data_IF_462428298310
#
_entry.id   IF_462428298310
#
_cell.length_a   1.000
_cell.length_b   1.000
_cell.length_c   1.000
_cell.angle_alpha   90.00
_cell.angle_beta   90.00
_cell.angle_gamma   90.00
#
_symmetry.space_group_name_H-M   'P 1'
#
loop_
_entity.id
_entity.type
_entity.pdbx_description
1 polymer ?
#
# COMPACT_ATOMS: atom_id res chain seq x y z
N UNK A 1 -35.09 -2.64 -7.64
CA UNK A 1 -34.07 -2.38 -7.12
C UNK A 1 -32.95 -2.87 -8.09
N UNK A 2 -31.98 -2.90 -7.86
CA UNK A 2 -31.01 -3.78 -8.35
C UNK A 2 -30.10 -4.74 -7.85
N UNK A 3 -30.01 -5.69 -8.68
CA UNK A 3 -29.12 -6.60 -8.26
C UNK A 3 -27.83 -6.76 -8.32
N UNK A 4 -27.22 -7.10 -7.44
CA UNK A 4 -25.86 -7.28 -8.25
C UNK A 4 -25.62 -8.50 -8.41
N UNK A 5 -24.73 -8.66 -9.83
CA UNK A 5 -24.25 -9.47 -10.68
C UNK A 5 -23.03 -10.42 -9.47
N UNK A 6 -23.05 -11.93 -9.46
CA UNK A 6 -21.24 -12.08 -9.25
C UNK A 6 -20.20 -12.42 -9.93
N UNK A 7 -19.25 -12.38 -9.62
CA UNK A 7 -18.59 -12.23 -10.58
C UNK A 7 -18.40 -13.02 -12.02
N UNK A 8 -19.25 -14.66 -11.44
CA UNK A 8 -19.49 -15.80 -12.59
C UNK A 8 -20.41 -14.83 -13.98
N UNK A 9 -21.34 -14.44 -12.85
CA UNK A 9 -22.41 -13.79 -14.03
C UNK A 9 -21.91 -12.88 -14.48
N UNK A 10 -21.03 -12.20 -13.90
CA UNK A 10 -20.53 -11.00 -15.48
C UNK A 10 -20.10 -11.47 -15.98
N UNK A 11 -19.08 -12.59 -15.72
CA UNK A 11 -18.32 -12.98 -16.83
C UNK A 11 -18.81 -13.71 -18.42
N UNK A 12 -20.08 -14.17 -17.78
CA UNK A 12 -20.84 -14.86 -18.67
C UNK A 12 -21.34 -13.64 -19.62
N UNK A 13 -21.34 -12.19 -19.20
CA UNK A 13 -22.45 -11.64 -20.41
C UNK A 13 -20.85 -10.71 -20.94
N UNK A 14 -19.54 -11.07 -20.55
CA UNK A 14 -18.76 -10.44 -21.00
C UNK A 14 -17.58 -11.34 -21.53
N UNK A 15 -17.77 -12.00 -22.14
CA UNK A 15 -16.96 -13.20 -22.34
C UNK A 15 -15.16 -12.81 -23.41
N UNK A 16 -15.37 -11.13 -23.30
CA UNK A 16 -14.08 -10.74 -23.95
C UNK A 16 -13.37 -10.68 -22.72
N UNK A 17 -13.81 -10.59 -21.19
CA UNK A 17 -13.08 -10.15 -20.22
C UNK A 17 -12.38 -11.66 -19.74
N UNK A 18 -10.67 -11.89 -19.29
CA UNK A 18 -10.06 -12.89 -19.26
C UNK A 18 -9.97 -12.99 -17.73
N UNK A 19 -9.71 -14.17 -16.26
CA UNK A 19 -9.14 -13.93 -15.39
C UNK A 19 -8.22 -13.16 -15.21
N UNK A 20 -7.45 -13.26 -16.36
CA UNK A 20 -6.09 -12.23 -15.89
C UNK A 20 -6.50 -10.75 -16.07
N UNK A 21 -7.44 -10.51 -16.77
CA UNK A 21 -8.02 -9.17 -17.19
C UNK A 21 -8.17 -8.99 -15.79
N UNK A 22 -9.30 -9.41 -15.39
CA UNK A 22 -10.05 -9.93 -13.71
C UNK A 22 -8.71 -9.33 -12.64
N UNK A 23 -7.50 -10.12 -12.63
CA UNK A 23 -6.94 -10.29 -11.62
C UNK A 23 -6.00 -8.83 -11.83
N UNK A 24 -5.71 -7.87 -13.02
CA UNK A 24 -4.85 -6.92 -13.12
C UNK A 24 -5.99 -5.83 -12.55
N UNK A 25 -6.69 -5.77 -12.99
CA UNK A 25 -8.62 -5.38 -12.10
C UNK A 25 -8.37 -4.45 -11.11
N UNK A 26 -8.22 -6.16 -10.38
CA UNK A 26 -8.67 -6.04 -8.99
C UNK A 26 -7.39 -5.39 -8.39
N UNK A 27 -6.15 -5.54 -8.88
CA UNK A 27 -4.93 -5.26 -8.08
C UNK A 27 -5.54 -3.59 -8.22
N UNK A 28 -5.57 -2.64 -9.83
CA UNK A 28 -5.89 -1.06 -9.67
C UNK A 28 -6.54 -1.42 -8.87
N UNK A 29 -7.88 -1.91 -8.92
CA UNK A 29 -9.01 -0.99 -7.86
C UNK A 29 -8.18 -1.42 -6.26
N UNK A 30 -7.51 -2.59 -6.35
CA UNK A 30 -6.78 -2.47 -4.70
C UNK A 30 -6.14 -1.60 -4.11
N UNK A 31 -5.47 -0.97 -5.28
CA UNK A 31 -4.37 0.02 -4.98
C UNK A 31 -4.88 1.63 -4.81
N UNK A 32 -6.26 1.71 -5.72
CA UNK A 32 -7.25 2.92 -5.52
C UNK A 32 -7.25 3.14 -3.78
N UNK A 33 -7.83 1.94 -3.73
CA UNK A 33 -8.81 1.80 -2.22
C UNK A 33 -7.78 2.21 -1.57
N UNK A 34 -6.46 1.45 -1.27
CA UNK A 34 -5.19 2.48 -0.60
C UNK A 34 -4.63 3.42 -0.41
N UNK A 35 -4.87 4.15 -1.57
CA UNK A 35 -4.23 5.80 -1.77
C UNK A 35 -5.02 6.21 -1.19
N UNK A 36 -7.02 6.33 -1.54
CA UNK A 36 -7.72 6.66 -0.99
C UNK A 36 -7.68 6.49 0.73
N UNK A 37 -7.01 5.41 1.71
CA UNK A 37 -7.46 5.68 2.81
C UNK A 37 -6.29 5.70 3.06
N UNK A 38 -4.73 6.27 2.32
CA UNK A 38 -4.05 7.08 2.80
C UNK A 38 -4.12 8.90 2.56
N UNK A 39 -5.15 8.84 1.86
CA UNK A 39 -5.55 10.51 1.70
C UNK A 39 -6.53 10.62 3.03
N UNK A 40 -6.64 9.80 3.51
CA UNK A 40 -7.91 9.91 4.25
C UNK A 40 -7.67 10.56 5.83
N UNK A 41 -6.87 9.38 5.73
CA UNK A 41 -5.57 9.11 6.93
C UNK A 41 -5.21 10.76 6.93
N UNK A 42 -4.55 10.99 5.90
CA UNK A 42 -3.58 12.45 6.10
C UNK A 42 -4.42 13.79 6.39
N UNK A 43 -5.65 13.37 5.99
CA UNK A 43 -6.73 14.74 6.23
C UNK A 43 -7.13 14.77 7.68
N UNK A 44 -7.47 13.26 8.39
CA UNK A 44 -7.42 13.26 9.26
C UNK A 44 -6.61 14.14 10.47
N UNK A 45 -4.95 13.66 10.05
CA UNK A 45 -3.76 14.38 10.75
C UNK A 45 -3.80 16.22 10.74
N UNK A 46 -4.89 16.57 9.30
CA UNK A 46 -4.82 18.09 9.47
C UNK A 46 -3.76 18.18 8.75
N UNK A 47 -3.32 17.71 7.97
CA UNK A 47 -1.72 17.49 6.65
C UNK A 47 -2.32 17.91 5.48
N UNK A 48 -1.80 18.70 4.52
CA UNK A 48 -2.09 18.85 3.44
C UNK A 48 -1.11 18.10 2.26
N UNK A 49 -0.96 17.97 1.44
CA UNK A 49 -0.37 16.82 0.31
C UNK A 49 1.45 17.35 0.90
N UNK A 50 1.16 18.98 0.67
CA UNK A 50 2.40 20.10 0.20
C UNK A 50 3.19 20.04 1.41
N UNK A 51 2.24 19.54 3.03
CA UNK A 51 3.32 19.17 4.09
C UNK A 51 3.68 18.24 4.01
N UNK A 52 2.89 17.06 3.32
CA UNK A 52 3.94 15.89 3.37
C UNK A 52 4.81 15.44 3.08
N UNK A 53 4.67 16.18 1.96
CA UNK A 53 5.63 16.28 0.49
C UNK A 53 7.23 16.68 1.04
N UNK A 54 7.18 18.11 1.62
CA UNK A 54 7.77 18.84 2.46
C UNK A 54 8.99 17.93 3.41
N UNK A 55 7.95 16.96 4.72
CA UNK A 55 8.65 16.25 5.40
C UNK A 55 8.97 14.62 4.80
N UNK A 56 8.32 14.87 3.59
CA UNK A 56 9.37 13.33 3.08
C UNK A 56 10.09 14.20 2.13
N UNK A 57 10.59 14.84 1.73
CA UNK A 57 11.33 15.51 1.03
C UNK A 57 11.30 15.28 -0.77
N UNK A 58 9.58 14.94 -1.06
CA UNK A 58 9.71 14.79 -2.45
C UNK A 58 8.47 15.70 -2.84
N UNK A 59 8.39 15.52 -4.08
CA UNK A 59 7.40 16.37 -4.76
C UNK A 59 6.00 16.29 -4.26
N UNK A 60 5.13 17.28 -4.49
CA UNK A 60 3.72 17.43 -4.04
C UNK A 60 2.73 16.27 -5.31
N UNK A 61 3.35 16.09 -6.41
CA UNK A 61 2.88 15.22 -7.47
C UNK A 61 3.06 13.70 -6.90
N UNK A 62 4.38 13.54 -6.25
CA UNK A 62 4.62 12.21 -5.86
C UNK A 62 3.56 11.66 -4.81
N UNK A 63 3.02 12.94 -3.89
CA UNK A 63 2.23 12.55 -2.37
C UNK A 63 0.86 12.22 -3.29
N UNK A 64 0.62 12.87 -4.22
CA UNK A 64 -0.85 13.06 -5.03
C UNK A 64 -0.77 11.68 -5.99
N UNK A 65 0.26 11.32 -6.61
CA UNK A 65 0.30 9.90 -7.02
C UNK A 65 0.09 8.96 -6.50
N UNK A 66 0.68 8.53 -4.78
CA UNK A 66 0.92 7.78 -4.12
C UNK A 66 -0.78 7.94 -3.86
N UNK A 67 -1.61 8.48 -3.20
CA UNK A 67 -2.91 8.79 -2.90
C UNK A 67 -3.90 8.47 -3.85
N UNK A 68 -3.53 8.80 -5.12
CA UNK A 68 -4.38 8.34 -6.29
C UNK A 68 -4.03 6.75 -6.21
N UNK A 69 -3.21 5.79 -5.83
CA UNK A 69 -3.35 4.39 -5.98
C UNK A 69 -2.16 4.68 -7.35
N UNK A 70 -1.16 5.18 -7.50
CA UNK A 70 0.10 4.71 -8.16
C UNK A 70 0.58 3.72 -7.59
N UNK A 71 1.15 2.43 -8.61
CA UNK A 71 1.02 1.51 -8.15
C UNK A 71 3.02 1.55 -8.40
N UNK A 72 3.69 2.32 -9.16
CA UNK A 72 5.02 2.73 -8.72
C UNK A 72 5.55 3.58 -7.78
N UNK A 73 4.52 3.77 -7.62
CA UNK A 73 5.27 4.65 -5.92
C UNK A 73 4.60 4.03 -5.15
N UNK A 74 3.81 2.71 -4.61
CA UNK A 74 3.59 2.02 -3.95
C UNK A 74 4.14 1.07 -2.94
N UNK A 75 5.64 1.78 -2.72
CA UNK A 75 6.95 0.60 -2.13
C UNK A 75 6.56 0.76 -1.29
N UNK A 76 7.21 -0.15 -0.28
CA UNK A 76 7.36 0.08 1.19
C UNK A 76 8.14 0.52 1.81
N UNK A 77 8.93 1.14 1.25
CA UNK A 77 9.86 2.17 1.83
C UNK A 77 9.05 3.24 1.85
N UNK A 78 8.54 3.89 0.72
CA UNK A 78 7.51 4.75 0.66
C UNK A 78 6.55 5.47 1.23
N UNK A 79 5.52 3.95 1.18
CA UNK A 79 4.78 3.80 2.71
C UNK A 79 5.05 4.46 3.95
N UNK A 80 6.11 3.94 4.59
CA UNK A 80 6.74 3.89 5.38
C UNK A 80 7.25 5.24 5.90
N UNK A 81 8.07 6.32 4.95
CA UNK A 81 8.19 7.74 5.08
C UNK A 81 6.55 8.13 5.08
N UNK A 82 5.48 8.14 4.40
CA UNK A 82 4.43 8.89 4.54
C UNK A 82 3.66 8.53 5.85
N UNK A 83 3.69 7.40 6.19
CA UNK A 83 3.25 6.89 7.30
C UNK A 83 3.44 7.46 8.38
N UNK A 84 4.81 7.56 8.55
CA UNK A 84 6.16 8.55 9.67
C UNK A 84 6.00 9.94 9.51
N UNK A 85 5.64 10.65 8.11
CA UNK A 85 5.76 11.87 8.24
C UNK A 85 4.31 12.45 9.09
N UNK A 86 3.20 11.35 9.15
CA UNK A 86 2.15 11.48 9.68
C UNK A 86 1.92 11.55 10.82
N UNK A 87 3.04 10.77 11.27
CA UNK A 87 3.41 10.35 12.99
C UNK A 87 3.11 9.21 13.43
N UNK A 88 2.82 8.34 12.01
CA UNK A 88 2.97 6.85 12.48
C UNK A 88 3.59 6.13 12.59
N UNK A 89 3.01 4.43 12.30
CA UNK A 89 4.63 3.81 12.44
C UNK A 89 3.43 2.36 11.49
N UNK A 90 4.17 2.20 10.05
CA UNK A 90 4.32 1.18 9.29
C UNK A 90 4.35 -0.24 9.94
N UNK A 91 3.13 -1.00 9.90
CA UNK A 91 3.61 -2.37 10.81
C UNK A 91 2.83 -3.15 9.46
N UNK A 92 4.29 -4.49 8.83
CA UNK A 92 3.92 -5.26 7.86
C UNK A 92 3.87 -6.54 8.44
N UNK A 93 3.00 -7.55 8.33
CA UNK A 93 2.66 -8.87 8.69
C UNK A 93 2.67 -9.50 7.71
N UNK A 94 3.80 -11.14 7.84
CA UNK A 94 3.57 -12.19 6.35
C UNK A 94 3.47 -13.07 7.58
N UNK A 95 2.13 -13.67 6.38
CA UNK A 95 1.72 -15.36 6.83
C UNK A 95 2.14 -16.02 6.37
N UNK A 96 2.89 -17.16 7.04
CA UNK A 96 2.91 -18.50 6.39
C UNK A 96 2.31 -19.36 7.05
N UNK A 97 2.22 -20.44 6.38
CA UNK A 97 1.75 -22.37 6.99
C UNK A 97 2.07 -22.19 8.36
N UNK A 98 1.27 -21.96 9.50
CA UNK A 98 1.37 -22.26 10.47
C UNK A 98 2.44 -21.09 11.72
N UNK A 99 2.82 -20.10 10.65
CA UNK A 99 3.45 -18.80 11.63
C UNK A 99 3.16 -18.11 10.63
N UNK A 100 3.31 -17.07 11.44
CA UNK A 100 3.18 -15.01 11.68
C UNK A 100 4.20 -14.68 11.51
N UNK A 101 4.36 -13.27 10.83
CA UNK A 101 5.42 -12.73 11.65
C UNK A 101 5.39 -11.19 11.15
N UNK A 102 5.97 -10.22 11.77
CA UNK A 102 5.66 -8.97 11.95
C UNK A 102 7.13 -8.79 11.47
N UNK A 103 6.63 -7.40 10.86
CA UNK A 103 8.08 -7.03 9.84
C UNK A 103 8.30 -5.70 9.95
N UNK A 104 7.83 -5.13 11.36
CA UNK A 104 7.51 -3.84 11.49
C UNK A 104 9.02 -2.94 11.47
N UNK A 105 8.95 -1.68 10.92
CA UNK A 105 10.13 -1.47 11.34
C UNK A 105 11.59 -1.80 10.54
N UNK A 106 10.99 -2.66 9.41
CA UNK A 106 12.09 -3.01 8.61
C UNK A 106 12.65 -1.56 7.23
N UNK A 107 12.70 -0.34 7.47
CA UNK A 107 13.89 0.37 6.69
C UNK A 107 15.04 0.82 7.54
N UNK A 108 15.38 1.14 6.51
CA UNK A 108 16.88 1.45 6.06
C UNK A 108 17.85 2.09 7.25
N UNK A 109 16.64 2.17 8.10
CA UNK A 109 17.33 3.15 9.44
C UNK A 109 16.85 2.35 10.85
N UNK A 110 16.22 0.93 10.36
CA UNK A 110 15.93 0.11 11.61
C UNK A 110 17.15 -0.88 11.46
N UNK A 111 17.33 -1.25 12.94
CA UNK A 111 18.85 -1.16 13.01
C UNK A 111 18.74 -3.02 12.76
N UNK A 112 17.44 -3.83 12.80
CA UNK A 112 17.47 -5.10 12.16
C UNK A 112 17.46 -4.99 10.83
N UNK A 113 17.21 -4.03 9.93
CA UNK A 113 17.74 -4.30 8.59
C UNK A 113 18.94 -4.17 8.37
N UNK A 114 19.72 -3.23 8.95
CA UNK A 114 21.18 -2.75 9.10
C UNK A 114 22.20 -4.23 8.56
N UNK A 115 21.89 -4.70 9.95
CA UNK A 115 22.78 -6.35 9.80
C UNK A 115 22.20 -7.32 10.58
N UNK A 116 20.69 -7.54 10.60
CA UNK A 116 20.16 -8.17 11.28
C UNK A 116 19.53 -9.36 9.96
N UNK A 117 19.19 -8.67 8.72
CA UNK A 117 19.09 -9.60 7.81
C UNK A 117 19.71 -10.84 8.21
N UNK A 118 21.33 -10.90 8.54
CA UNK A 118 21.84 -12.05 9.19
C UNK A 118 21.41 -12.26 9.95
N UNK A 119 21.09 -12.31 11.47
CA UNK A 119 20.80 -12.45 12.74
C UNK A 119 19.23 -13.07 12.28
N UNK A 120 18.24 -12.45 11.68
CA UNK A 120 16.96 -13.39 11.03
C UNK A 120 17.45 -14.39 10.73
N UNK A 121 18.22 -14.51 9.30
CA UNK A 121 18.06 -15.78 8.52
C UNK A 121 19.42 -17.05 9.68
N UNK A 122 19.80 -16.20 10.51
CA UNK A 122 20.10 -17.66 11.50
C UNK A 122 19.17 -17.66 12.59
N UNK A 123 18.09 -17.01 13.02
CA UNK A 123 17.15 -17.35 13.73
C UNK A 123 16.38 -18.17 13.17
#
# INVERSE_FOLDING_TARGET
MKKSLSIEEFLETRPDITPEMLEEGRLLVEAKIKGYELQQARKACGMTQKEVAARMGVSQKRISDLENGSIDVMQVETLRRYITSLGGTLEITAKLPGVSLELQGLGTDHPLFKQEACALAAD
#
